data_IF_943267902838
#
_entry.id   IF_943267902838
#
_cell.length_a   1.000
_cell.length_b   1.000
_cell.length_c   1.000
_cell.angle_alpha   90.00
_cell.angle_beta   90.00
_cell.angle_gamma   90.00
#
_symmetry.space_group_name_H-M   'P 1'
#
loop_
_entity.id
_entity.type
_entity.pdbx_description
1 polymer ?
#
# COMPACT_ATOMS: atom_id res chain seq x y z
N UNK A 1 -2.25 5.05 -0.35
CA UNK A 1 -1.89 5.78 -1.45
C UNK A 1 -1.26 6.76 -0.81
N UNK A 2 -0.88 8.21 -1.65
CA UNK A 2 0.21 8.82 -1.40
C UNK A 2 0.19 9.62 -0.29
N UNK A 3 -1.02 10.07 -0.16
CA UNK A 3 -1.16 11.25 0.91
C UNK A 3 -1.27 10.52 2.63
N UNK A 4 -1.67 9.28 3.04
CA UNK A 4 -1.32 8.47 3.93
C UNK A 4 -0.04 7.71 3.85
N UNK A 5 0.45 7.65 2.65
CA UNK A 5 2.48 7.44 3.35
C UNK A 5 2.81 8.57 3.44
N UNK A 6 2.81 9.81 2.65
CA UNK A 6 3.33 11.16 3.07
C UNK A 6 3.25 11.25 4.77
N UNK A 7 2.11 11.27 5.30
CA UNK A 7 2.27 11.38 6.66
C UNK A 7 2.78 10.38 7.67
N UNK A 8 2.23 8.96 7.34
CA UNK A 8 2.42 8.18 8.17
C UNK A 8 4.23 7.78 7.86
N UNK A 9 5.06 7.92 6.61
CA UNK A 9 6.02 7.51 6.40
C UNK A 9 7.30 8.61 5.61
N UNK A 10 6.66 10.13 6.16
CA UNK A 10 7.28 10.88 5.22
C UNK A 10 8.19 10.57 3.86
N UNK A 11 7.29 10.04 3.29
CA UNK A 11 7.74 9.24 1.59
C UNK A 11 6.54 9.46 0.84
N UNK A 12 6.72 9.71 -0.67
CA UNK A 12 5.65 9.79 -1.66
C UNK A 12 6.56 8.71 -2.66
N UNK A 13 4.85 8.80 -3.73
CA UNK A 13 5.35 7.85 -4.74
C UNK A 13 5.17 6.38 -4.59
N UNK A 14 3.47 6.15 -4.39
CA UNK A 14 2.65 5.21 -3.96
C UNK A 14 3.07 3.79 -4.83
N UNK A 15 3.43 4.10 -6.61
CA UNK A 15 3.70 3.29 -6.86
C UNK A 15 4.82 2.30 -6.74
N UNK A 16 5.71 2.83 -6.57
CA UNK A 16 7.20 2.82 -5.71
C UNK A 16 7.10 1.78 -4.74
N UNK A 17 6.52 2.92 -3.14
CA UNK A 17 5.99 2.21 -2.26
C UNK A 17 5.39 0.93 -1.89
N UNK A 18 4.45 0.77 -2.98
CA UNK A 18 3.58 -0.57 -2.61
C UNK A 18 4.19 -1.69 -2.33
N UNK A 19 3.46 -2.64 -1.92
CA UNK A 19 4.28 -4.11 -1.70
C UNK A 19 5.22 -3.89 -0.71
N UNK A 20 5.70 -2.87 -0.63
CA UNK A 20 7.06 -3.07 0.21
C UNK A 20 6.81 -2.84 1.67
N UNK A 21 7.23 -3.83 2.68
CA UNK A 21 6.86 -3.68 4.08
C UNK A 21 7.70 -2.36 4.78
N UNK A 22 6.99 -1.74 5.71
CA UNK A 22 7.75 -0.81 6.42
C UNK A 22 7.22 -0.75 7.89
N UNK A 23 7.66 0.15 8.69
CA UNK A 23 7.50 0.39 9.72
C UNK A 23 6.97 2.08 10.32
N UNK A 24 6.32 2.33 10.86
CA UNK A 24 5.46 3.47 10.98
C UNK A 24 4.85 3.22 12.47
N UNK A 25 4.90 4.40 13.65
CA UNK A 25 4.39 4.52 14.67
C UNK A 25 4.14 3.42 15.78
N UNK A 26 5.44 2.54 15.26
CA UNK A 26 5.68 1.21 16.74
C UNK A 26 4.86 0.05 15.81
N UNK A 27 4.38 -0.28 14.29
CA UNK A 27 3.55 -0.88 13.85
C UNK A 27 4.28 -1.33 12.12
N UNK A 28 4.23 -2.68 11.49
CA UNK A 28 4.40 -2.81 10.62
C UNK A 28 3.36 -2.47 9.80
N UNK A 29 3.68 -1.84 8.63
CA UNK A 29 2.65 -1.33 7.83
C UNK A 29 2.82 -1.44 6.09
N UNK A 30 1.73 -1.58 5.71
CA UNK A 30 1.94 -2.21 4.19
C UNK A 30 1.37 -0.82 3.26
N UNK A 31 2.26 -0.28 2.35
CA UNK A 31 1.50 1.14 1.46
C UNK A 31 0.95 0.36 0.28
N UNK A 32 -0.36 0.54 -0.27
CA UNK A 32 -0.44 0.23 -1.22
C UNK A 32 -1.85 1.36 -2.42
N UNK A 33 -2.01 0.94 -3.50
CA UNK A 33 -2.91 1.78 -4.01
C UNK A 33 -4.20 2.75 -3.68
N UNK A 34 -4.20 3.54 -3.60
CA UNK A 34 -5.20 4.45 -3.56
C UNK A 34 -7.01 3.70 -3.96
N UNK A 35 -8.29 3.55 -3.73
CA UNK A 35 -9.00 2.98 -4.33
C UNK A 35 -9.82 3.87 -5.28
N UNK A 36 -10.02 5.04 -5.18
CA UNK A 36 -9.79 5.71 -6.24
C UNK A 36 -9.20 5.88 -7.92
N UNK A 37 -7.33 5.37 -7.42
CA UNK A 37 -6.73 4.96 -8.64
C UNK A 37 -7.31 3.96 -9.18
N UNK A 38 -7.55 2.68 -8.52
CA UNK A 38 -8.22 1.11 -9.07
C UNK A 38 -9.52 1.43 -9.72
N UNK A 39 -10.36 2.77 -9.37
CA UNK A 39 -11.25 2.25 -10.06
C UNK A 39 -11.06 2.95 -11.44
N UNK A 40 -9.55 4.03 -11.84
CA UNK A 40 -9.75 4.52 -13.20
C UNK A 40 -8.57 3.95 -13.76
N UNK A 41 -8.27 3.01 -13.17
CA UNK A 41 -7.00 2.11 -13.54
C UNK A 41 -7.26 0.29 -13.43
N UNK A 42 -8.29 -0.15 -13.98
CA UNK A 42 -8.57 -1.43 -13.77
C UNK A 42 -7.37 -2.47 -13.64
N UNK A 43 -6.13 -2.25 -14.59
CA UNK A 43 -4.96 -3.18 -14.18
C UNK A 43 -4.16 -3.44 -13.44
N UNK A 44 -4.19 -1.98 -12.35
CA UNK A 44 -4.00 -2.34 -11.19
C UNK A 44 -4.48 -2.87 -9.75
N UNK A 45 -5.75 -3.73 -10.09
CA UNK A 45 -6.18 -4.19 -9.08
C UNK A 45 -4.96 -5.38 -9.01
N UNK A 46 -4.35 -5.98 -9.83
CA UNK A 46 -3.99 -7.29 -9.72
C UNK A 46 -2.80 -7.12 -8.88
N UNK A 47 -2.35 -6.25 -8.50
CA UNK A 47 -1.00 -5.45 -7.94
C UNK A 47 -1.43 -5.23 -6.15
N UNK A 48 -2.46 -4.74 -6.20
CA UNK A 48 -3.69 -4.15 -4.99
C UNK A 48 -3.87 -5.70 -4.21
N UNK A 49 -4.20 -6.60 -5.39
CA UNK A 49 -4.47 -8.17 -4.42
C UNK A 49 -3.91 -8.45 -4.07
N UNK A 50 -2.16 -8.63 -4.60
CA UNK A 50 -1.12 -8.91 -4.02
C UNK A 50 -0.71 -8.07 -2.88
N UNK A 51 -0.92 -6.94 -2.43
CA UNK A 51 -0.83 -6.20 -1.54
C UNK A 51 -1.34 -6.83 -0.29
N UNK A 52 -3.19 -7.28 -0.40
CA UNK A 52 -4.20 -7.62 0.69
C UNK A 52 -3.79 -9.24 0.95
N UNK A 53 -3.13 -10.08 0.15
CA UNK A 53 -2.60 -11.44 0.37
C UNK A 53 -1.04 -11.40 1.15
N UNK A 54 -0.58 -10.56 1.19
CA UNK A 54 0.74 -10.17 2.00
C UNK A 54 0.26 -9.56 3.33
N UNK A 55 -0.97 -8.93 3.59
CA UNK A 55 -1.78 -9.06 4.36
C UNK A 55 -2.21 -9.65 5.20
N UNK A 56 -2.96 -10.26 4.81
CA UNK A 56 -3.65 -11.44 5.21
C UNK A 56 -2.44 -12.99 5.34
N UNK A 57 -1.36 -12.96 5.22
CA UNK A 57 -0.31 -13.68 5.43
C UNK A 57 0.31 -13.52 6.37
N UNK A 58 0.39 -12.09 6.48
CA UNK A 58 1.10 -11.48 7.81
C UNK A 58 -0.15 -11.78 9.36
N UNK A 59 -1.04 -12.01 8.94
CA UNK A 59 -1.83 -11.61 10.01
C UNK A 59 -2.68 -13.06 10.49
N UNK A 60 -2.50 -14.00 9.68
CA UNK A 60 -2.90 -15.34 10.19
C UNK A 60 -4.36 -15.59 9.49
#
# INVERSE_FOLDING_TARGET
GNTPCAAILGQRGILKLRGVWAEALGKAVLPMAHPAYLLRNPIAKREAWADLLAIKARLG
#
